data_IF_729752173883
#
_entry.id   IF_729752173883
#
_cell.length_a   1.000
_cell.length_b   1.000
_cell.length_c   1.000
_cell.angle_alpha   90.00
_cell.angle_beta   90.00
_cell.angle_gamma   90.00
#
_symmetry.space_group_name_H-M   'P 1'
#
loop_
_entity.id
_entity.type
_entity.pdbx_description
1 polymer ?
#
# COMPACT_ATOMS: atom_id res chain seq x y z
N UNK A 1 6.21 -47.30 -16.35
CA UNK A 1 4.87 -45.93 -16.47
C UNK A 1 4.15 -45.71 -15.08
N UNK A 2 5.51 -45.53 -14.00
CA UNK A 2 4.64 -45.49 -12.91
C UNK A 2 5.63 -44.50 -11.96
N UNK A 3 6.32 -43.42 -12.07
CA UNK A 3 7.38 -43.49 -11.58
C UNK A 3 7.96 -41.77 -11.87
N UNK A 4 6.26 -41.25 -12.50
CA UNK A 4 6.10 -39.66 -12.83
C UNK A 4 5.72 -38.98 -11.87
N UNK A 5 4.58 -39.87 -11.23
CA UNK A 5 3.71 -39.54 -10.01
C UNK A 5 4.04 -38.95 -8.74
N UNK A 6 5.06 -39.73 -7.95
CA UNK A 6 5.56 -39.32 -7.40
C UNK A 6 6.61 -37.57 -6.63
N UNK A 7 6.64 -37.47 -8.02
CA UNK A 7 7.89 -36.04 -8.00
C UNK A 7 6.85 -34.99 -7.97
N UNK A 8 5.90 -35.25 -8.08
CA UNK A 8 4.71 -33.98 -8.37
C UNK A 8 4.39 -33.83 -6.80
N UNK A 9 3.89 -34.59 -6.27
CA UNK A 9 3.64 -34.47 -4.96
C UNK A 9 4.25 -33.74 -3.85
N UNK A 10 5.62 -34.53 -4.34
CA UNK A 10 6.89 -34.36 -2.84
C UNK A 10 7.29 -32.38 -3.73
N UNK A 11 7.34 -32.56 -5.24
CA UNK A 11 7.32 -30.72 -5.19
C UNK A 11 6.81 -29.82 -5.03
N UNK A 12 5.31 -30.23 -4.70
CA UNK A 12 3.92 -29.29 -3.97
C UNK A 12 3.90 -29.25 -2.70
N UNK A 13 4.19 -29.92 -2.16
CA UNK A 13 4.36 -29.64 -0.51
C UNK A 13 6.10 -28.83 -0.15
N UNK A 14 6.89 -29.15 -0.83
CA UNK A 14 8.40 -28.52 -0.93
C UNK A 14 8.24 -26.55 -1.27
N UNK A 15 7.10 -26.47 -2.32
CA UNK A 15 6.92 -25.17 -2.71
C UNK A 15 6.01 -24.43 -1.76
N UNK A 16 4.70 -25.30 -0.95
CA UNK A 16 4.35 -24.68 0.13
C UNK A 16 4.96 -24.25 1.13
N UNK A 17 5.89 -25.22 1.76
CA UNK A 17 6.56 -25.22 3.17
C UNK A 17 7.46 -24.12 2.87
N UNK A 18 8.26 -23.60 1.89
CA UNK A 18 8.72 -22.50 1.42
C UNK A 18 8.33 -21.51 1.56
N UNK A 19 7.19 -21.37 0.78
CA UNK A 19 6.49 -19.73 0.96
C UNK A 19 6.12 -19.65 2.23
N UNK A 20 5.75 -20.50 3.02
CA UNK A 20 4.98 -20.42 4.52
C UNK A 20 6.06 -19.58 4.73
N UNK A 21 7.07 -20.43 5.00
CA UNK A 21 8.74 -20.31 5.61
C UNK A 21 8.61 -18.60 5.48
N UNK A 22 9.19 -18.02 4.33
CA UNK A 22 9.00 -16.63 3.52
C UNK A 22 8.30 -15.69 4.31
N UNK A 23 6.61 -16.12 4.29
CA UNK A 23 5.96 -15.33 5.24
C UNK A 23 6.27 -14.95 6.67
N UNK A 24 6.49 -15.76 7.19
CA UNK A 24 6.85 -16.32 8.35
C UNK A 24 8.22 -15.22 9.22
N UNK A 25 9.37 -15.35 7.94
CA UNK A 25 10.24 -14.38 8.03
C UNK A 25 9.85 -12.92 7.96
N UNK A 26 9.40 -12.67 7.12
CA UNK A 26 8.70 -11.55 6.50
C UNK A 26 8.10 -10.74 8.03
N UNK A 27 7.21 -11.64 8.21
CA UNK A 27 5.97 -11.41 9.85
C UNK A 27 6.64 -10.84 10.70
N UNK A 28 8.13 -11.72 11.07
CA UNK A 28 8.70 -11.62 12.28
C UNK A 28 9.47 -9.92 12.22
N UNK A 29 10.03 -9.66 10.90
CA UNK A 29 10.67 -8.74 10.77
C UNK A 29 9.83 -7.35 10.50
N UNK A 30 8.35 -7.62 10.24
CA UNK A 30 7.33 -6.45 10.53
C UNK A 30 7.39 -6.38 11.95
N UNK A 31 6.72 -7.14 12.75
CA UNK A 31 5.97 -7.34 13.95
C UNK A 31 6.67 -6.29 14.87
N UNK A 32 7.71 -5.74 14.93
CA UNK A 32 8.14 -4.45 15.72
C UNK A 32 7.70 -3.07 15.59
N UNK A 33 7.51 -3.30 13.54
CA UNK A 33 6.82 -2.14 13.43
C UNK A 33 5.35 -1.83 13.61
N UNK A 34 4.82 -3.03 13.55
CA UNK A 34 3.45 -3.30 13.20
C UNK A 34 3.20 -2.73 15.23
N UNK A 35 3.82 -3.21 15.74
CA UNK A 35 3.50 -3.01 17.50
C UNK A 35 3.63 -1.65 17.67
N UNK A 36 4.87 -1.16 17.36
CA UNK A 36 5.61 0.94 17.39
C UNK A 36 4.20 1.18 16.79
N UNK A 37 3.57 0.93 15.44
CA UNK A 37 2.39 1.71 15.01
C UNK A 37 1.22 1.51 15.74
N UNK A 38 1.09 0.73 16.58
CA UNK A 38 -0.29 0.06 17.28
C UNK A 38 -0.20 0.91 18.74
N UNK A 39 1.34 1.54 19.20
CA UNK A 39 1.46 1.83 20.28
C UNK A 39 1.35 3.96 19.79
N UNK A 40 1.59 4.15 18.97
CA UNK A 40 1.57 5.58 17.79
C UNK A 40 -0.10 5.94 17.93
N UNK A 41 -1.21 4.82 17.32
CA UNK A 41 -2.10 4.98 17.14
C UNK A 41 -2.61 5.16 18.41
N UNK A 42 -2.67 4.32 19.41
CA UNK A 42 -3.08 4.35 20.87
C UNK A 42 -2.82 6.24 21.79
N UNK A 43 -1.22 6.35 21.27
CA UNK A 43 -0.98 7.84 21.88
C UNK A 43 -1.46 8.83 21.22
N UNK A 44 -1.82 8.91 19.95
CA UNK A 44 -2.20 9.28 19.20
C UNK A 44 -3.82 9.76 19.73
N UNK A 45 -4.71 8.98 19.76
CA UNK A 45 -6.08 8.86 20.14
C UNK A 45 -5.98 9.55 21.75
N UNK A 46 -5.12 8.90 22.97
CA UNK A 46 -4.83 9.74 23.99
C UNK A 46 -4.65 11.29 24.08
N UNK A 47 -3.58 11.58 23.00
CA UNK A 47 -3.41 12.92 23.10
C UNK A 47 -4.60 13.64 22.35
N UNK A 48 -5.40 13.21 21.20
CA UNK A 48 -7.12 13.94 21.09
C UNK A 48 -7.77 14.27 22.17
N UNK A 49 -7.87 13.47 23.14
CA UNK A 49 -8.95 13.11 24.37
C UNK A 49 -8.16 14.60 25.13
N UNK A 50 -6.92 14.26 25.54
CA UNK A 50 -6.35 15.61 25.97
C UNK A 50 -6.05 16.63 25.27
N UNK A 51 -5.79 17.22 24.27
CA UNK A 51 -6.22 18.61 23.70
C UNK A 51 -7.20 19.43 23.69
N UNK A 52 -8.68 18.16 23.38
CA UNK A 52 -9.76 18.74 23.59
C UNK A 52 -10.98 18.69 23.89
N UNK A 53 -11.73 18.92 24.81
CA UNK A 53 -12.69 18.98 25.87
C UNK A 53 -14.03 18.65 25.08
N UNK A 54 -14.03 18.68 23.64
CA UNK A 54 -14.96 18.59 22.93
C UNK A 54 -15.14 17.33 21.78
N UNK A 55 -16.14 16.92 21.70
CA UNK A 55 -16.59 15.38 21.05
C UNK A 55 -15.87 15.63 19.50
N UNK A 56 -16.42 16.75 18.78
CA UNK A 56 -16.09 16.93 17.68
C UNK A 56 -14.90 17.36 17.19
N UNK A 57 -14.11 17.58 18.21
CA UNK A 57 -12.57 18.22 18.17
C UNK A 57 -11.83 16.85 18.19
N UNK A 58 -12.18 15.87 19.48
CA UNK A 58 -11.51 14.72 19.35
C UNK A 58 -11.81 13.63 18.19
N UNK A 59 -13.23 13.65 17.89
CA UNK A 59 -13.32 12.74 16.73
C UNK A 59 -12.46 13.78 15.36
N UNK A 60 -12.07 14.41 14.77
CA UNK A 60 -11.60 14.86 13.96
C UNK A 60 -10.19 14.91 14.21
N UNK A 61 -9.57 15.05 15.25
CA UNK A 61 -8.15 14.77 15.43
C UNK A 61 -7.61 12.82 15.73
N UNK A 62 -8.73 12.07 16.15
CA UNK A 62 -8.74 10.49 15.56
C UNK A 62 -8.65 9.93 14.40
N UNK A 63 -9.00 10.71 13.18
CA UNK A 63 -9.39 10.89 11.96
C UNK A 63 -8.04 10.59 11.57
N UNK A 64 -6.83 11.24 12.23
CA UNK A 64 -5.46 11.55 11.79
C UNK A 64 -4.72 10.26 11.70
N UNK A 65 -4.62 9.05 12.33
CA UNK A 65 -4.22 7.85 12.16
C UNK A 65 -4.70 7.57 11.52
N UNK A 66 -6.03 7.13 11.02
CA UNK A 66 -6.83 6.55 9.42
C UNK A 66 -6.31 7.07 8.36
N UNK A 67 -6.23 8.31 8.37
CA UNK A 67 -5.71 9.06 7.12
C UNK A 67 -3.65 8.63 7.21
N UNK A 68 -3.14 8.92 8.09
CA UNK A 68 -1.60 8.00 7.87
C UNK A 68 -1.73 6.74 7.26
N UNK A 69 -2.88 5.54 7.34
CA UNK A 69 -3.06 4.66 6.27
C UNK A 69 -2.50 4.64 5.03
N UNK A 70 -2.79 5.97 4.39
CA UNK A 70 -2.49 5.79 3.35
C UNK A 70 -0.91 5.99 2.98
N UNK A 71 -0.27 6.18 3.86
CA UNK A 71 1.49 5.69 3.99
C UNK A 71 2.01 4.22 4.45
N UNK A 72 0.65 3.65 5.12
CA UNK A 72 1.16 2.75 6.04
C UNK A 72 2.26 1.35 4.68
N UNK A 73 1.21 1.44 3.87
CA UNK A 73 1.61 0.24 2.60
C UNK A 73 3.45 0.74 1.83
N UNK A 74 3.55 2.24 1.70
CA UNK A 74 4.66 2.32 0.76
C UNK A 74 5.83 2.46 2.12
N UNK A 75 5.45 2.74 3.44
CA UNK A 75 6.39 2.90 4.32
C UNK A 75 7.00 1.52 4.86
N UNK A 76 5.89 0.33 5.02
CA UNK A 76 6.20 -1.17 5.09
C UNK A 76 7.10 -1.43 4.14
N UNK A 77 6.63 -1.09 3.00
CA UNK A 77 7.16 -2.12 2.06
C UNK A 77 9.02 -1.43 1.67
N UNK A 78 9.30 0.02 1.13
CA UNK A 78 10.03 0.58 1.68
C UNK A 78 11.11 0.16 2.19
N UNK A 79 11.00 0.10 4.02
CA UNK A 79 11.30 -0.40 5.14
C UNK A 79 11.59 -1.92 4.91
N UNK A 80 11.26 -2.98 4.25
CA UNK A 80 11.38 -4.26 3.86
C UNK A 80 12.17 -4.06 3.65
N UNK A 81 12.01 -3.37 1.95
CA UNK A 81 13.09 -3.72 0.52
C UNK A 81 14.63 -3.12 0.85
N UNK A 82 14.46 -2.07 2.31
CA UNK A 82 15.41 -1.47 2.63
C UNK A 82 16.43 -2.52 3.25
N UNK A 83 16.11 -3.05 4.47
CA UNK A 83 16.42 -4.36 5.12
C UNK A 83 17.14 -5.42 4.35
N UNK A 84 16.41 -6.10 3.69
CA UNK A 84 16.87 -6.97 2.96
C UNK A 84 17.69 -6.52 1.50
N UNK A 85 17.48 -5.56 0.92
CA UNK A 85 18.26 -5.13 -0.46
C UNK A 85 19.68 -4.23 0.32
N UNK A 86 19.98 -4.51 1.75
CA UNK A 86 21.71 -5.01 2.40
C UNK A 86 22.15 -6.36 2.25
N UNK A 87 21.23 -7.43 1.81
CA UNK A 87 22.02 -8.97 1.85
C UNK A 87 21.33 -9.00 0.19
N UNK A 88 21.29 -8.34 -0.18
CA UNK A 88 20.90 -8.51 -1.92
C UNK A 88 21.66 -9.49 -2.48
N UNK A 89 23.22 -9.72 -2.28
CA UNK A 89 23.90 -11.06 -2.54
C UNK A 89 23.45 -12.27 -2.23
N UNK A 90 22.80 -12.30 -1.12
CA UNK A 90 22.20 -13.46 -0.97
C UNK A 90 20.31 -13.79 -1.61
N UNK A 91 19.84 -12.64 -2.27
CA UNK A 91 18.92 -12.62 -3.12
C UNK A 91 19.44 -13.47 -4.85
N UNK A 92 20.50 -12.80 -4.98
CA UNK A 92 21.28 -13.68 -6.37
C UNK A 92 20.94 -14.81 -6.35
N UNK A 93 21.58 -15.82 -5.01
CA UNK A 93 21.39 -16.82 -4.79
C UNK A 93 20.39 -17.77 -4.54
N UNK A 94 19.02 -17.08 -4.28
CA UNK A 94 18.64 -17.44 -3.85
C UNK A 94 17.51 -17.99 -4.99
N UNK A 95 17.21 -19.38 -5.09
CA UNK A 95 16.18 -20.27 -6.43
C UNK A 95 14.84 -20.03 -6.24
N UNK A 96 14.41 -18.58 -5.76
CA UNK A 96 13.28 -18.25 -6.33
C UNK A 96 12.92 -16.57 -6.57
N UNK A 97 12.36 -16.85 -8.12
CA UNK A 97 12.46 -15.60 -8.58
C UNK A 97 11.84 -14.27 -7.74
N UNK A 98 12.29 -12.72 -8.25
CA UNK A 98 12.45 -11.95 -7.44
C UNK A 98 10.42 -11.39 -7.01
N UNK A 99 9.89 -11.93 -8.18
CA UNK A 99 7.83 -11.77 -7.78
C UNK A 99 7.91 -12.73 -6.68
N UNK A 100 8.03 -13.11 -6.01
CA UNK A 100 7.97 -14.30 -4.66
C UNK A 100 7.83 -13.64 -4.04
N UNK A 101 9.23 -13.14 -3.75
CA UNK A 101 10.03 -12.53 -2.86
C UNK A 101 9.15 -10.58 -2.64
N UNK A 102 8.96 -9.94 -3.57
CA UNK A 102 8.01 -9.18 -3.78
C UNK A 102 6.24 -9.30 -2.97
N UNK A 103 5.62 -10.23 -4.10
CA UNK A 103 4.34 -10.29 -3.65
C UNK A 103 4.50 -10.67 -2.41
N UNK A 104 5.17 -11.69 -1.67
CA UNK A 104 5.60 -11.99 -0.46
C UNK A 104 4.97 -10.58 0.60
N UNK A 105 5.71 -9.48 0.47
CA UNK A 105 5.67 -8.32 0.83
C UNK A 105 4.37 -8.01 1.00
N UNK A 106 3.34 -7.31 -0.08
CA UNK A 106 2.00 -6.90 -0.44
C UNK A 106 1.14 -8.19 0.26
N UNK A 107 1.45 -9.18 0.64
CA UNK A 107 0.28 -10.48 0.91
C UNK A 107 0.57 -10.56 2.18
N UNK A 108 1.73 -9.79 3.14
CA UNK A 108 1.58 -9.46 3.84
C UNK A 108 1.49 -8.14 4.44
N UNK A 109 1.85 -7.07 3.86
CA UNK A 109 1.54 -5.95 4.31
C UNK A 109 -0.04 -5.78 3.92
N UNK A 110 -0.55 -5.67 3.39
CA UNK A 110 -1.96 -5.87 3.17
C UNK A 110 -3.29 -6.17 4.39
N UNK A 111 -2.65 -7.51 4.92
CA UNK A 111 -3.51 -8.08 6.08
C UNK A 111 -2.97 -7.02 7.60
N UNK A 112 -1.70 -6.94 7.81
CA UNK A 112 -0.83 -6.18 8.16
C UNK A 112 -1.54 -4.33 8.77
N UNK A 113 -1.92 -3.60 7.71
CA UNK A 113 -2.67 -2.49 7.08
C UNK A 113 -4.20 -2.41 7.44
N UNK A 114 -4.64 -3.79 7.06
CA UNK A 114 -6.19 -3.81 7.29
C UNK A 114 -6.12 -4.13 9.11
N UNK A 115 -5.54 -4.42 9.56
CA UNK A 115 -5.52 -5.19 11.19
C UNK A 115 -5.13 -3.92 11.93
N UNK A 116 -4.49 -2.83 11.60
CA UNK A 116 -4.09 -1.57 12.30
C UNK A 116 -4.87 -0.60 11.87
N UNK A 117 -5.82 -0.73 10.67
CA UNK A 117 -6.95 0.94 10.24
C UNK A 117 -8.06 0.09 11.29
N UNK A 118 -8.61 -1.35 11.57
CA UNK A 118 -9.41 -1.39 11.98
C UNK A 118 -8.89 -0.94 13.46
N UNK A 119 -8.02 -1.23 13.84
CA UNK A 119 -7.54 -0.69 15.60
C UNK A 119 -8.08 0.70 15.47
N UNK A 120 -7.30 1.59 14.68
CA UNK A 120 -7.65 2.83 14.47
C UNK A 120 -8.87 3.37 14.21
N UNK A 121 -9.66 2.43 13.88
CA UNK A 121 -11.16 2.72 13.81
C UNK A 121 -11.90 2.73 15.20
N UNK A 122 -11.80 1.99 15.58
CA UNK A 122 -12.20 1.91 17.01
C UNK A 122 -12.52 2.89 18.24
N UNK A 123 -11.58 4.07 18.09
CA UNK A 123 -11.97 4.68 18.95
C UNK A 123 -12.90 6.10 18.35
N UNK A 124 -12.82 6.26 17.05
CA UNK A 124 -13.80 7.46 16.11
C UNK A 124 -14.92 6.75 16.04
N UNK A 125 -14.96 5.54 15.57
CA UNK A 125 -16.51 4.85 16.03
C UNK A 125 -17.12 4.19 17.60
N UNK A 126 -16.42 4.43 18.39
CA UNK A 126 -16.82 5.11 19.61
C UNK A 126 -17.13 6.16 20.27
N UNK A 127 -16.64 7.14 19.65
CA UNK A 127 -16.94 8.69 19.43
C UNK A 127 -18.30 8.81 18.97
N UNK A 128 -18.30 8.26 17.61
CA UNK A 128 -19.55 8.38 16.65
C UNK A 128 -20.97 7.93 17.67
N UNK A 129 -20.79 6.18 18.34
CA UNK A 129 -21.91 6.13 19.01
C UNK A 129 -22.32 6.53 20.41
N UNK A 130 -21.23 6.73 20.72
CA UNK A 130 -21.04 7.10 22.60
C UNK A 130 -22.18 8.78 22.79
N UNK A 131 -21.36 9.18 21.89
CA UNK A 131 -21.60 10.93 22.50
C UNK A 131 -22.51 11.51 22.01
N UNK A 132 -23.50 11.11 20.90
CA UNK A 132 -24.66 11.48 20.26
C UNK A 132 -23.77 12.84 19.38
N UNK A 133 -23.11 12.63 19.28
CA UNK A 133 -21.95 14.03 17.76
C UNK A 133 -23.66 14.88 17.06
N UNK A 134 -23.81 15.71 17.46
CA UNK A 134 -24.66 16.50 16.64
C UNK A 134 -25.31 15.97 15.35
N UNK A 135 -26.24 14.88 15.42
CA UNK A 135 -26.40 13.70 14.49
C UNK A 135 -27.20 14.12 12.88
N UNK A 136 -27.99 15.26 13.69
CA UNK A 136 -28.73 15.84 12.38
C UNK A 136 -27.85 16.57 11.67
N UNK A 137 -26.27 17.03 11.56
CA UNK A 137 -25.53 17.49 10.48
C UNK A 137 -24.72 16.13 10.05
N UNK A 138 -24.43 14.98 10.63
CA UNK A 138 -23.44 13.93 10.55
C UNK A 138 -23.96 13.07 9.81
N UNK A 139 -25.66 12.42 10.50
CA UNK A 139 -26.37 11.15 9.46
C UNK A 139 -26.58 11.61 7.98
N UNK A 140 -26.84 13.32 7.98
CA UNK A 140 -26.98 13.33 6.41
C UNK A 140 -25.64 13.24 5.66
N UNK A 141 -24.43 13.19 6.11
CA UNK A 141 -23.25 12.99 5.45
C UNK A 141 -22.29 11.26 5.70
N UNK A 142 -22.44 11.13 6.71
CA UNK A 142 -21.91 9.51 7.53
C UNK A 142 -22.97 8.63 7.22
N UNK A 143 -22.98 8.02 6.25
CA UNK A 143 -23.47 6.49 5.72
C UNK A 143 -22.72 5.64 6.55
N UNK A 144 -22.47 4.68 6.61
CA UNK A 144 -22.02 3.19 6.94
C UNK A 144 -21.26 3.01 5.46
N UNK A 145 -22.22 3.15 4.17
CA UNK A 145 -21.55 3.03 3.04
C UNK A 145 -20.79 4.33 2.75
N UNK A 146 -20.61 5.48 2.77
CA UNK A 146 -19.99 6.50 2.92
C UNK A 146 -18.24 6.03 3.72
N UNK A 147 -18.73 5.49 4.68
CA UNK A 147 -17.26 4.83 6.01
C UNK A 147 -16.87 4.11 5.49
N UNK A 148 -17.23 2.84 4.66
CA UNK A 148 -16.79 1.87 4.15
C UNK A 148 -15.83 2.11 2.75
N UNK A 149 -16.70 3.44 1.79
CA UNK A 149 -16.08 3.85 0.85
C UNK A 149 -14.57 4.71 1.20
N UNK A 150 -14.59 5.56 2.32
CA UNK A 150 -13.12 6.12 2.64
C UNK A 150 -12.61 5.61 3.60
N UNK A 151 -13.11 3.91 3.44
CA UNK A 151 -11.86 3.47 4.35
C UNK A 151 -11.23 2.54 2.98
N UNK A 152 -11.98 2.02 2.10
CA UNK A 152 -11.91 1.57 0.90
C UNK A 152 -10.70 2.49 0.10
N UNK A 153 -10.90 3.40 -0.60
CA UNK A 153 -10.04 4.48 -0.36
C UNK A 153 -8.87 4.48 -0.22
N UNK A 154 -8.84 4.77 1.06
CA UNK A 154 -7.47 4.84 1.88
C UNK A 154 -6.69 3.72 1.95
N UNK A 155 -7.13 2.37 2.15
CA UNK A 155 -6.44 1.08 1.31
C UNK A 155 -5.83 1.28 -0.17
N UNK A 156 -6.75 1.43 -0.98
CA UNK A 156 -6.51 1.45 -2.61
C UNK A 156 -5.58 2.84 -2.52
N UNK A 157 -5.63 4.00 -2.08
CA UNK A 157 -4.50 4.98 -1.97
C UNK A 157 -2.95 4.59 -1.96
N UNK A 158 -2.81 3.62 -0.65
CA UNK A 158 -1.72 3.23 0.33
C UNK A 158 -1.32 2.10 -1.08
N UNK A 159 -1.75 0.85 -1.60
CA UNK A 159 -1.83 0.50 -2.85
C UNK A 159 -0.88 0.75 -3.92
N UNK A 160 -1.42 2.03 -4.38
CA UNK A 160 -1.21 2.81 -5.53
C UNK A 160 0.56 3.48 -4.89
N UNK A 161 0.26 3.94 -4.15
CA UNK A 161 1.43 4.45 -3.58
C UNK A 161 2.54 3.41 -3.50
N UNK A 162 2.67 2.38 -2.27
CA UNK A 162 3.52 1.56 -2.76
C UNK A 162 3.88 0.84 -3.61
N UNK A 163 3.46 0.57 -4.78
CA UNK A 163 3.42 0.06 -6.09
C UNK A 163 4.55 1.35 -6.98
N UNK A 164 4.02 2.46 -6.68
CA UNK A 164 4.62 3.46 -7.25
C UNK A 164 6.17 3.52 -6.51
N UNK A 165 5.97 3.18 -5.34
CA UNK A 165 7.52 3.04 -4.15
C UNK A 165 8.11 1.87 -4.87
N UNK A 166 7.36 0.89 -5.21
CA UNK A 166 8.09 -0.19 -5.44
C UNK A 166 8.86 0.25 -6.95
N UNK A 167 8.50 0.93 -7.94
CA UNK A 167 8.84 0.62 -9.64
C UNK A 167 10.06 1.54 -9.09
N UNK A 168 10.30 3.22 -8.41
CA UNK A 168 10.99 4.17 -8.26
C UNK A 168 11.40 3.62 -7.41
N UNK A 169 11.86 2.35 -6.47
CA UNK A 169 13.01 1.80 -5.79
C UNK A 169 13.96 0.61 -6.53
N UNK A 170 13.34 0.21 -7.66
CA UNK A 170 14.10 -0.69 -8.80
C UNK A 170 14.70 0.37 -9.42
N UNK A 171 14.44 1.44 -9.94
CA UNK A 171 14.62 2.44 -10.76
C UNK A 171 16.21 2.65 -10.48
N UNK A 172 15.89 2.73 -8.82
CA UNK A 172 16.87 3.97 -8.16
C UNK A 172 17.91 2.78 -8.53
N UNK A 173 18.35 1.46 -7.79
CA UNK A 173 18.93 0.52 -8.24
C UNK A 173 19.58 0.31 -9.34
N UNK A 174 18.81 0.19 -10.31
CA UNK A 174 19.49 0.29 -11.42
C UNK A 174 19.97 1.37 -12.47
N UNK A 175 20.07 2.60 -11.78
CA UNK A 175 20.65 4.12 -11.98
C UNK A 175 21.73 3.82 -11.17
N UNK A 176 21.96 3.48 -10.17
CA UNK A 176 22.88 3.30 -9.17
C UNK A 176 24.35 3.31 -9.75
N UNK A 177 24.32 2.20 -10.68
CA UNK A 177 25.92 2.06 -11.45
C UNK A 177 26.34 3.07 -12.43
N UNK A 178 25.43 3.28 -13.02
CA UNK A 178 25.64 4.74 -13.47
C UNK A 178 26.19 5.97 -13.19
N UNK A 179 25.25 6.72 -12.28
CA UNK A 179 25.10 7.71 -11.95
C UNK A 179 25.51 8.16 -10.48
N UNK A 180 25.97 6.90 -9.36
CA UNK A 180 26.32 6.78 -8.27
C UNK A 180 25.76 7.35 -7.25
N UNK A 181 26.33 8.50 -6.35
CA UNK A 181 25.73 9.14 -5.26
C UNK A 181 24.23 10.57 -6.14
N UNK A 182 24.18 10.60 -6.84
CA UNK A 182 23.79 11.49 -8.34
C UNK A 182 22.09 10.87 -8.45
N UNK A 183 22.02 9.66 -8.42
CA UNK A 183 21.12 8.50 -8.72
C UNK A 183 19.66 9.06 -8.61
N UNK A 184 19.81 9.52 -7.21
CA UNK A 184 18.45 10.14 -6.64
C UNK A 184 17.81 11.01 -7.08
N UNK A 185 18.68 12.59 -7.76
CA UNK A 185 18.81 13.41 -8.40
C UNK A 185 17.51 13.54 -9.95
N UNK A 186 18.45 12.28 -10.19
CA UNK A 186 18.04 11.84 -11.79
C UNK A 186 16.82 11.15 -11.75
N UNK A 187 16.21 10.15 -10.21
CA UNK A 187 15.33 9.65 -10.59
C UNK A 187 14.22 10.70 -9.67
N UNK A 188 14.77 11.82 -8.85
CA UNK A 188 13.79 12.78 -9.10
C UNK A 188 12.91 13.47 -10.22
N UNK A 189 13.86 13.91 -10.92
CA UNK A 189 13.54 14.80 -12.40
C UNK A 189 12.79 14.01 -13.16
N UNK A 190 12.84 12.61 -13.17
CA UNK A 190 12.30 11.33 -13.85
C UNK A 190 10.73 10.88 -13.32
N UNK A 191 10.98 11.30 -11.78
CA UNK A 191 9.44 11.41 -10.94
C UNK A 191 8.91 12.69 -11.18
N UNK A 192 8.83 13.39 -11.22
CA UNK A 192 8.31 15.02 -11.88
C UNK A 192 8.21 15.17 -12.88
N UNK A 193 8.94 14.38 -13.99
CA UNK A 193 8.28 14.70 -15.25
C UNK A 193 7.01 13.20 -15.39
N UNK A 194 7.56 12.28 -14.77
CA UNK A 194 6.18 11.23 -15.08
C UNK A 194 4.82 11.81 -14.04
N UNK A 195 5.30 12.61 -13.09
CA UNK A 195 4.29 13.13 -12.36
C UNK A 195 3.24 14.48 -13.45
N UNK A 196 4.21 15.14 -14.17
CA UNK A 196 3.80 16.31 -14.63
C UNK A 196 2.79 14.93 -15.74
N UNK A 197 3.50 14.11 -16.46
CA UNK A 197 2.87 13.74 -17.86
C UNK A 197 1.59 12.79 -17.30
N UNK A 198 1.29 12.54 -16.13
CA UNK A 198 0.48 12.06 -15.41
C UNK A 198 -1.27 12.48 -15.09
N UNK A 199 -0.56 13.89 -14.96
CA UNK A 199 -1.16 14.83 -14.76
C UNK A 199 -1.83 15.55 -16.06
N UNK A 200 -1.54 15.60 -17.08
CA UNK A 200 -1.58 15.99 -18.57
C UNK A 200 -2.64 14.61 -18.74
N UNK A 201 -2.34 13.76 -18.84
CA UNK A 201 -2.87 12.51 -19.24
C UNK A 201 -4.83 12.69 -18.55
N UNK A 202 -4.25 12.56 -17.41
CA UNK A 202 -5.84 12.70 -16.23
C UNK A 202 -6.68 13.70 -16.94
N UNK A 203 -5.83 14.68 -17.25
CA UNK A 203 -7.30 16.15 -17.65
C UNK A 203 -7.46 16.24 -19.33
N UNK A 204 -6.86 14.55 -19.92
CA UNK A 204 -7.16 14.58 -21.42
C UNK A 204 -8.82 14.14 -21.23
N UNK A 205 -9.41 14.45 -22.41
CA UNK A 205 -10.51 13.76 -23.63
C UNK A 205 -10.48 12.42 -23.39
N UNK A 206 -9.08 11.80 -23.78
CA UNK A 206 -8.71 10.39 -24.11
C UNK A 206 -9.43 9.84 -22.74
N UNK A 207 -8.63 10.45 -21.52
CA UNK A 207 -8.86 9.63 -20.29
C UNK A 207 -9.95 9.92 -19.76
N UNK A 208 -10.98 10.58 -20.00
CA UNK A 208 -12.49 10.77 -19.46
C UNK A 208 -12.76 9.88 -20.13
N UNK A 209 -13.16 9.43 -21.69
CA UNK A 209 -13.99 8.58 -22.54
C UNK A 209 -13.48 7.34 -21.93
N UNK A 210 -12.13 6.91 -21.62
CA UNK A 210 -11.65 5.52 -21.64
C UNK A 210 -11.82 5.09 -19.63
N UNK A 211 -11.65 6.29 -18.75
CA UNK A 211 -11.96 5.45 -17.34
C UNK A 211 -13.15 6.22 -16.64
N UNK A 212 -14.03 7.49 -17.31
CA UNK A 212 -15.11 7.78 -16.76
C UNK A 212 -16.60 6.97 -17.01
N UNK A 213 -16.56 5.63 -16.71
CA UNK A 213 -17.75 5.05 -16.73
C UNK A 213 -17.75 4.22 -15.70
N UNK A 214 -19.64 3.42 -15.47
CA UNK A 214 -19.78 2.72 -14.21
C UNK A 214 -19.18 3.77 -12.89
N UNK A 215 -19.63 4.91 -12.92
CA UNK A 215 -19.80 5.68 -11.48
C UNK A 215 -20.56 4.76 -10.33
N UNK A 216 -19.53 4.91 -9.23
CA UNK A 216 -19.62 3.89 -7.98
C UNK A 216 -20.11 4.80 -6.99
N UNK A 217 -19.47 6.05 -6.42
CA UNK A 217 -20.10 7.06 -5.56
C UNK A 217 -19.81 8.64 -6.20
N UNK A 218 -20.35 9.35 -5.76
CA UNK A 218 -20.72 10.91 -5.84
C UNK A 218 -20.26 11.37 -4.42
N UNK A 219 -18.61 11.67 -4.28
CA UNK A 219 -18.80 12.79 -3.10
C UNK A 219 -19.59 14.09 -2.78
N UNK A 220 -19.04 14.72 -1.84
CA UNK A 220 -19.59 16.21 -1.71
C UNK A 220 -18.98 16.96 -3.03
N UNK A 221 -19.17 17.86 -3.55
CA UNK A 221 -18.67 18.40 -4.37
C UNK A 221 -18.45 18.02 -5.99
N UNK A 222 -19.17 16.96 -6.00
CA UNK A 222 -19.44 16.19 -7.51
C UNK A 222 -18.05 15.31 -8.05
N UNK A 223 -17.36 15.06 -6.83
CA UNK A 223 -16.19 14.27 -7.44
C UNK A 223 -16.87 12.79 -7.43
N UNK A 224 -16.62 12.19 -8.42
CA UNK A 224 -17.23 10.75 -8.55
C UNK A 224 -16.12 10.12 -8.99
N UNK A 225 -16.20 8.86 -8.27
CA UNK A 225 -15.42 7.73 -8.46
C UNK A 225 -15.53 6.66 -9.70
N UNK A 226 -14.96 6.57 -10.15
CA UNK A 226 -15.31 5.89 -11.71
C UNK A 226 -14.97 4.09 -11.65
N UNK A 227 -15.65 3.23 -11.96
CA UNK A 227 -15.02 1.54 -11.52
C UNK A 227 -13.83 2.18 -13.16
N UNK A 228 -13.86 2.62 -14.00
CA UNK A 228 -13.02 2.43 -15.33
C UNK A 228 -11.45 3.15 -14.69
N UNK A 229 -11.59 3.87 -13.89
CA UNK A 229 -10.34 4.66 -12.53
C UNK A 229 -9.47 3.30 -12.34
N UNK A 230 -10.68 2.81 -11.40
CA UNK A 230 -10.04 1.78 -10.36
C UNK A 230 -9.35 0.34 -11.51
N UNK A 231 -9.80 0.31 -12.44
CA UNK A 231 -9.60 -0.41 -13.31
C UNK A 231 -7.87 -0.34 -14.14
N UNK A 232 -7.95 1.21 -14.68
CA UNK A 232 -6.87 1.77 -15.01
C UNK A 232 -5.50 1.88 -14.12
N UNK A 233 -5.87 1.90 -12.65
CA UNK A 233 -5.00 2.26 -11.89
C UNK A 233 -4.16 0.85 -11.30
N UNK A 234 -5.30 -0.32 -11.09
CA UNK A 234 -5.13 -2.00 -11.07
C UNK A 234 -3.86 -2.33 -12.16
N UNK A 235 -4.30 -2.05 -13.65
CA UNK A 235 -3.55 -2.16 -14.53
C UNK A 235 -2.08 -1.43 -15.00
N UNK A 236 -2.05 -0.14 -14.37
CA UNK A 236 -0.66 0.86 -13.97
C UNK A 236 0.09 0.31 -12.89
N UNK A 237 -0.39 -0.25 -11.46
CA UNK A 237 0.25 -0.90 -10.49
C UNK A 237 0.44 -2.30 -11.00
N UNK A 238 -0.78 -3.04 -11.25
CA UNK A 238 0.06 -4.13 -12.30
C UNK A 238 1.30 -4.46 -12.83
N UNK A 239 1.49 -3.63 -13.93
CA UNK A 239 2.61 -3.00 -15.26
C UNK A 239 3.26 -2.62 -14.18
N UNK A 240 3.41 -1.78 -12.99
CA UNK A 240 4.65 -1.32 -12.37
C UNK A 240 5.34 -2.40 -11.76
N UNK A 241 4.52 -3.32 -10.94
CA UNK A 241 4.71 -4.15 -10.12
C UNK A 241 5.99 -5.33 -11.48
N UNK A 242 5.33 -5.79 -12.47
CA UNK A 242 5.94 -6.60 -13.01
C UNK A 242 7.02 -6.04 -13.75
N UNK A 243 7.45 -4.58 -14.06
CA UNK A 243 8.58 -3.80 -14.45
C UNK A 243 9.66 -3.86 -13.64
N UNK A 244 8.85 -3.82 -12.23
CA UNK A 244 9.93 -3.80 -11.03
C UNK A 244 10.72 -5.32 -10.50
N UNK A 245 9.80 -6.35 -11.11
CA UNK A 245 10.52 -7.53 -11.01
C UNK A 245 11.57 -7.91 -12.34
N UNK A 246 11.18 -7.27 -13.79
CA UNK A 246 11.71 -7.36 -14.58
C UNK A 246 13.01 -6.71 -14.28
N UNK A 247 12.95 -5.25 -13.79
CA UNK A 247 14.63 -4.15 -13.85
C UNK A 247 15.20 -4.89 -12.70
N UNK A 248 14.32 -5.59 -11.73
CA UNK A 248 15.46 -6.37 -10.29
C UNK A 248 16.29 -7.98 -10.72
N UNK A 249 15.54 -8.68 -11.96
CA UNK A 249 16.14 -9.68 -12.00
C UNK A 249 17.51 -9.63 -13.01
N UNK A 250 16.70 -8.78 -14.00
CA UNK A 250 17.98 -8.61 -15.12
C UNK A 250 19.41 -7.73 -15.11
N UNK A 251 19.18 -6.84 -14.61
CA UNK A 251 20.15 -5.47 -13.73
C UNK A 251 21.02 -6.04 -13.00
N UNK A 252 20.35 -7.00 -11.66
CA UNK A 252 21.37 -7.19 -10.87
C UNK A 252 22.38 -8.45 -10.63
N UNK A 253 22.32 -9.39 -11.73
CA UNK A 253 22.68 -10.06 -11.96
C UNK A 253 24.12 -9.88 -12.49
N UNK A 254 24.98 -8.87 -12.35
CA UNK A 254 26.37 -8.20 -12.86
C UNK A 254 27.36 -8.05 -11.61
#
# INVERSE_FOLDING_TARGET
MYLIHKDATVKGEAIVSTWRGLLKKDFQLALPWVLGGFALILMADLWAVWMTSKASGRFGLSLMPILAHILYLPIYLMISLWLEGKQMHQWLHNPHGMWKLLLSKLVLGIPLMLLSLIISGIYPVYLLVSLDLDINLLEKQLNLVTIGQFLLSTVWFSLDLALWGLILWSIFHWLRPFFGKWSWVVLSVVGLAFLYLSAQWALSPTYETLTQWGAIVTLPDNLTMYMGELLHDLLLGTSFFFLSVWILERKLEV
#
